data_IF_710588398624
#
_entry.id   IF_710588398624
#
_cell.length_a   1.000
_cell.length_b   1.000
_cell.length_c   1.000
_cell.angle_alpha   90.00
_cell.angle_beta   90.00
_cell.angle_gamma   90.00
#
_symmetry.space_group_name_H-M   'P 1'
#
loop_
_entity.id
_entity.type
_entity.pdbx_description
1 polymer ?
#
# COMPACT_ATOMS: atom_id res chain seq x y z
N UNK A 1 33.38 17.57 -54.89
CA UNK A 1 33.81 17.75 -53.06
C UNK A 1 33.63 17.13 -52.28
N UNK A 2 34.52 16.32 -51.24
CA UNK A 2 34.37 15.48 -50.53
C UNK A 2 34.48 16.27 -48.85
N UNK A 3 33.21 16.56 -48.73
CA UNK A 3 33.09 16.71 -47.16
C UNK A 3 33.67 15.67 -46.22
N UNK A 4 35.16 16.01 -45.99
CA UNK A 4 35.64 15.27 -44.77
C UNK A 4 35.17 15.66 -43.47
N UNK A 5 33.89 15.53 -43.09
CA UNK A 5 33.20 15.92 -41.78
C UNK A 5 34.14 14.89 -41.21
N UNK A 6 35.20 15.71 -39.84
CA UNK A 6 35.97 14.81 -38.92
C UNK A 6 35.20 14.76 -37.82
N UNK A 7 35.47 13.46 -37.92
CA UNK A 7 35.22 12.83 -36.58
C UNK A 7 35.00 13.97 -34.95
N UNK A 8 35.74 14.78 -35.11
CA UNK A 8 35.78 15.74 -34.27
C UNK A 8 33.97 16.66 -33.96
N UNK A 9 33.60 16.95 -35.05
CA UNK A 9 32.68 17.90 -35.27
C UNK A 9 31.53 16.76 -35.31
N UNK A 10 31.40 15.66 -35.43
CA UNK A 10 30.13 14.85 -34.73
C UNK A 10 30.39 14.45 -33.44
N UNK A 11 31.63 14.54 -32.63
CA UNK A 11 31.25 14.24 -31.15
C UNK A 11 30.95 15.72 -30.20
N UNK A 12 31.44 16.95 -30.74
CA UNK A 12 31.05 18.08 -30.14
C UNK A 12 29.42 18.36 -30.41
N UNK A 13 28.71 17.56 -31.24
CA UNK A 13 27.46 18.06 -31.31
C UNK A 13 26.47 16.77 -30.42
N UNK A 14 27.68 15.95 -29.92
CA UNK A 14 26.73 14.51 -29.20
C UNK A 14 26.58 15.24 -27.65
N UNK A 15 27.85 16.12 -27.56
CA UNK A 15 27.64 16.44 -25.63
C UNK A 15 26.69 17.69 -25.63
N UNK A 16 25.67 18.08 -26.67
CA UNK A 16 24.75 18.60 -26.50
C UNK A 16 23.23 17.84 -26.08
N UNK A 17 23.20 16.82 -26.66
CA UNK A 17 21.92 16.23 -26.53
C UNK A 17 21.49 15.18 -25.41
N UNK A 18 22.82 15.60 -24.29
CA UNK A 18 22.53 14.93 -22.45
C UNK A 18 21.41 15.99 -21.93
N UNK A 19 21.11 16.44 -22.10
CA UNK A 19 19.68 17.56 -21.24
C UNK A 19 18.86 15.74 -21.09
N UNK A 20 19.28 14.67 -20.11
CA UNK A 20 18.53 13.75 -19.25
C UNK A 20 17.74 13.76 -18.75
N UNK A 21 17.03 14.60 -18.92
CA UNK A 21 15.41 14.74 -18.11
C UNK A 21 15.49 13.63 -16.44
N UNK A 22 15.25 14.73 -15.69
CA UNK A 22 14.49 14.64 -14.40
C UNK A 22 14.66 13.68 -13.70
N UNK A 23 15.93 13.66 -12.48
CA UNK A 23 15.84 13.06 -11.42
C UNK A 23 14.05 12.65 -10.63
N UNK A 24 13.49 11.51 -11.40
CA UNK A 24 12.41 10.59 -10.75
C UNK A 24 12.75 10.83 -9.44
N UNK A 25 11.93 11.55 -7.62
CA UNK A 25 11.80 11.27 -6.95
C UNK A 25 11.01 9.97 -6.63
N UNK A 26 11.40 8.86 -6.25
CA UNK A 26 11.16 7.52 -6.57
C UNK A 26 10.09 7.41 -5.64
N UNK A 27 8.57 8.11 -6.20
CA UNK A 27 7.60 8.05 -4.94
C UNK A 27 7.08 6.05 -5.55
N UNK A 28 7.56 5.47 -4.53
CA UNK A 28 7.17 4.10 -4.55
C UNK A 28 5.66 4.24 -5.09
N UNK A 29 5.02 3.72 -6.19
CA UNK A 29 3.78 3.62 -6.53
C UNK A 29 3.35 2.24 -5.67
N UNK A 30 2.88 1.88 -4.54
CA UNK A 30 2.15 0.48 -3.54
C UNK A 30 1.30 -0.14 -4.73
N UNK A 31 0.44 0.59 -5.82
CA UNK A 31 -0.23 -0.32 -6.49
C UNK A 31 0.55 -0.88 -7.74
N UNK A 32 1.70 -0.65 -8.24
CA UNK A 32 2.48 -1.41 -8.91
C UNK A 32 3.11 -2.47 -8.43
N UNK A 33 3.26 -2.86 -7.51
CA UNK A 33 4.19 -3.94 -6.53
C UNK A 33 3.45 -4.83 -6.34
N UNK A 34 3.45 -6.35 -6.66
CA UNK A 34 2.63 -7.66 -6.36
C UNK A 34 3.10 -7.84 -5.27
N UNK A 35 2.67 -7.47 -4.00
CA UNK A 35 2.27 -8.05 -2.60
C UNK A 35 1.46 -9.25 -2.57
N UNK A 36 1.88 -10.27 -1.88
CA UNK A 36 1.59 -11.46 -1.27
C UNK A 36 0.88 -11.02 0.37
N UNK A 37 -0.03 -11.19 -0.26
CA UNK A 37 -1.02 -10.62 1.42
C UNK A 37 -1.51 -12.93 2.07
N UNK A 38 -1.46 -12.73 3.28
CA UNK A 38 -1.73 -13.48 4.41
C UNK A 38 -3.73 -14.02 4.09
N UNK A 39 -3.45 -15.61 4.85
CA UNK A 39 -4.64 -16.56 4.20
C UNK A 39 -5.85 -15.01 4.72
N UNK A 40 -7.32 -14.84 3.89
CA UNK A 40 -8.32 -13.65 4.61
C UNK A 40 -7.69 -12.30 4.05
N UNK A 41 -6.77 -11.80 3.55
CA UNK A 41 -6.40 -10.74 3.63
C UNK A 41 -6.82 -10.29 1.98
N UNK A 42 -6.54 -9.10 1.23
CA UNK A 42 -6.45 -8.43 -0.29
C UNK A 42 -5.57 -7.05 0.19
N UNK A 43 -4.56 -7.37 -0.74
CA UNK A 43 -3.72 -5.97 -1.11
C UNK A 43 -4.20 -4.94 -1.45
N UNK A 44 -4.71 -3.47 -1.02
CA UNK A 44 -5.56 -2.57 -1.38
C UNK A 44 -4.48 -1.00 -1.15
N UNK A 45 -4.49 -0.57 -2.28
CA UNK A 45 -3.09 0.36 -2.00
C UNK A 45 -3.63 1.39 -1.44
N UNK A 46 -4.88 1.87 -1.60
CA UNK A 46 -5.53 3.11 -0.71
C UNK A 46 -6.60 2.12 -0.14
N UNK A 47 -6.14 1.67 1.31
CA UNK A 47 -7.28 1.28 2.17
C UNK A 47 -7.46 1.85 3.50
N UNK A 48 -8.09 1.57 4.19
CA UNK A 48 -8.58 2.42 5.69
C UNK A 48 -6.97 2.55 6.56
N UNK A 49 -6.97 3.61 6.92
CA UNK A 49 -5.73 3.79 7.99
C UNK A 49 -6.03 2.80 9.00
N UNK A 50 -7.22 2.15 9.36
CA UNK A 50 -7.34 1.02 10.68
C UNK A 50 -8.54 0.27 10.24
N UNK A 51 -8.20 -1.03 11.19
CA UNK A 51 -9.19 -2.21 10.36
C UNK A 51 -9.85 -2.13 11.58
N UNK A 52 -11.37 -2.77 11.68
CA UNK A 52 -12.10 -2.81 12.53
C UNK A 52 -11.61 -4.46 13.36
N UNK A 53 -12.01 -4.50 14.74
CA UNK A 53 -11.28 -5.98 15.38
C UNK A 53 -12.60 -5.96 15.99
N UNK A 54 -12.01 -7.44 16.32
CA UNK A 54 -13.66 -8.00 17.27
C UNK A 54 -13.73 -7.03 18.27
N UNK A 55 -12.80 -6.63 19.14
CA UNK A 55 -12.93 -5.98 20.06
C UNK A 55 -14.01 -4.72 19.98
N UNK A 56 -13.15 -4.14 18.62
CA UNK A 56 -14.01 -2.73 17.96
C UNK A 56 -14.37 -2.96 16.93
N UNK A 57 -15.20 -3.70 16.81
CA UNK A 57 -15.93 -3.69 15.55
C UNK A 57 -16.56 -2.87 14.47
N UNK A 58 -16.50 -1.58 14.73
CA UNK A 58 -16.80 -0.63 14.14
C UNK A 58 -15.46 0.54 13.86
N UNK A 59 -15.75 0.55 12.57
CA UNK A 59 -14.52 1.30 11.62
C UNK A 59 -14.20 2.62 12.45
N UNK A 60 -13.28 2.89 13.10
CA UNK A 60 -13.25 4.28 13.59
C UNK A 60 -12.61 5.28 12.60
N UNK A 61 -13.14 6.28 11.70
CA UNK A 61 -12.83 7.31 10.87
C UNK A 61 -12.05 8.35 11.82
N UNK A 62 -11.16 8.19 12.68
CA UNK A 62 -10.10 8.88 13.15
C UNK A 62 -8.80 9.31 12.32
N UNK A 63 -8.95 8.48 10.98
CA UNK A 63 -7.94 9.15 9.78
C UNK A 63 -8.80 9.83 8.66
N UNK A 64 -8.96 11.50 8.99
CA UNK A 64 -9.16 12.02 7.97
C UNK A 64 -8.26 12.09 6.94
N UNK A 65 -8.37 11.92 5.30
CA UNK A 65 -7.63 11.79 4.39
C UNK A 65 -5.99 11.18 4.18
N UNK A 66 -6.18 10.05 4.99
CA UNK A 66 -5.02 9.20 5.24
C UNK A 66 -5.37 7.73 4.66
N UNK A 67 -4.92 7.52 3.63
CA UNK A 67 -5.69 6.13 2.90
C UNK A 67 -3.85 5.20 2.91
N UNK A 68 -3.92 3.97 3.28
CA UNK A 68 -2.70 3.51 3.63
C UNK A 68 -2.63 2.19 2.51
N UNK A 69 -1.44 1.89 1.81
CA UNK A 69 -1.23 0.83 1.05
C UNK A 69 -1.06 -0.49 2.38
N UNK A 70 -1.41 -2.11 2.04
CA UNK A 70 -1.38 -2.79 2.63
C UNK A 70 -2.05 -3.68 2.99
N UNK A 71 -2.24 -4.83 3.26
CA UNK A 71 -2.93 -6.04 3.28
C UNK A 71 -4.06 -5.38 4.45
N UNK A 72 -5.50 -5.96 4.01
CA UNK A 72 -6.19 -5.63 4.72
C UNK A 72 -7.29 -6.66 4.41
N UNK A 73 -8.39 -7.36 5.63
CA UNK A 73 -9.26 -8.29 5.73
C UNK A 73 -10.21 -8.25 4.61
N UNK A 74 -10.46 -9.35 3.77
CA UNK A 74 -11.35 -9.41 2.77
C UNK A 74 -12.79 -9.40 3.62
N UNK A 75 -14.06 -9.15 2.31
CA UNK A 75 -15.26 -8.77 3.00
C UNK A 75 -15.56 -10.42 3.74
N UNK A 76 -16.60 -9.68 5.07
CA UNK A 76 -16.89 -10.50 6.06
C UNK A 76 -16.29 -11.32 6.82
N UNK A 77 -14.92 -10.85 6.65
CA UNK A 77 -13.48 -11.24 7.80
C UNK A 77 -13.28 -10.09 8.18
N UNK A 78 -12.28 -10.14 9.96
CA UNK A 78 -12.33 -9.22 10.76
C UNK A 78 -10.92 -9.34 11.10
N UNK A 79 -10.20 -8.80 11.66
CA UNK A 79 -8.74 -8.91 12.42
C UNK A 79 -9.47 -9.42 13.73
N UNK A 80 -9.07 -9.93 14.48
CA UNK A 80 -9.05 -10.84 15.30
C UNK A 80 -8.20 -9.90 16.57
N UNK A 81 -7.38 -9.52 16.65
CA UNK A 81 -6.41 -8.39 17.62
C UNK A 81 -5.98 -7.58 16.56
N UNK A 82 -5.29 -6.30 16.86
CA UNK A 82 -4.39 -4.84 15.71
C UNK A 82 -3.35 -6.27 15.60
N UNK A 83 -2.93 -6.18 14.54
CA UNK A 83 -1.84 -7.20 13.78
C UNK A 83 -2.23 -8.58 13.76
N UNK A 84 -3.07 -9.13 14.38
CA UNK A 84 -3.53 -10.79 14.31
C UNK A 84 -3.95 -11.13 12.72
N UNK A 85 -4.76 -11.94 12.72
CA UNK A 85 -5.39 -12.53 11.44
C UNK A 85 -6.76 -12.26 10.76
N UNK A 86 -7.10 -12.18 10.14
CA UNK A 86 -7.88 -12.04 9.60
C UNK A 86 -9.55 -13.53 9.95
N UNK A 87 -10.10 -13.47 10.69
CA UNK A 87 -11.06 -14.33 10.80
C UNK A 87 -12.38 -14.04 10.47
N UNK A 88 -14.11 -14.72 10.21
CA UNK A 88 -14.61 -14.74 10.12
C UNK A 88 -15.70 -14.01 11.38
N UNK A 89 -16.34 -12.70 10.73
CA UNK A 89 -16.86 -11.74 11.74
C UNK A 89 -17.78 -12.42 12.27
N UNK A 90 -18.42 -13.51 12.54
CA UNK A 90 -19.53 -14.08 13.18
C UNK A 90 -18.51 -15.38 13.89
N UNK A 91 -17.10 -15.34 13.64
CA UNK A 91 -16.41 -16.08 14.82
C UNK A 91 -15.80 -15.48 15.72
N UNK A 92 -16.13 -13.95 16.17
CA UNK A 92 -15.38 -13.37 17.36
C UNK A 92 -16.06 -13.79 18.38
N UNK A 93 -15.17 -13.86 19.47
CA UNK A 93 -15.57 -14.05 20.67
C UNK A 93 -16.54 -13.04 21.45
N UNK A 94 -18.07 -13.79 22.01
CA UNK A 94 -18.89 -13.34 22.28
C UNK A 94 -17.99 -12.43 23.84
N UNK A 95 -18.68 -11.26 23.92
CA UNK A 95 -18.05 -10.39 25.07
C UNK A 95 -18.69 -11.15 26.42
N UNK A 96 -17.56 -11.52 27.01
CA UNK A 96 -18.30 -12.64 28.79
C UNK A 96 -19.34 -11.52 29.31
N UNK A 97 -20.23 -11.65 29.70
CA UNK A 97 -21.48 -11.53 30.61
C UNK A 97 -20.87 -11.57 31.36
N UNK A 98 -19.94 -10.51 32.85
CA UNK A 98 -19.89 -10.35 34.12
C UNK A 98 -21.12 -10.51 34.52
N UNK A 99 -21.02 -11.75 34.54
CA UNK A 99 -22.20 -11.98 35.95
C UNK A 99 -21.68 -11.33 37.12
N UNK A 100 -22.62 -9.88 37.26
CA UNK A 100 -22.38 -9.44 38.65
C UNK A 100 -22.31 -10.32 39.70
N UNK A 101 -22.01 -11.16 40.09
CA UNK A 101 -22.48 -12.30 41.87
C UNK A 101 -22.87 -10.96 42.26
N UNK A 102 -24.18 -11.21 42.89
CA UNK A 102 -24.88 -10.37 43.66
C UNK A 102 -23.80 -10.15 44.95
#
# INVERSE_FOLDING_TARGET
MRFKITVPFLLLVFSLAQAKSGSSLVFSDPCKEKRTCPKNEVFICCGPCNEPTCSKPKQQNSCPDLCVAGCFCKPDYIRRVIGGPCVLANSCPKPRKSTKKP
#
